data_IF_439767739893
#
_entry.id   IF_439767739893
#
_cell.length_a   1.000
_cell.length_b   1.000
_cell.length_c   1.000
_cell.angle_alpha   90.00
_cell.angle_beta   90.00
_cell.angle_gamma   90.00
#
_symmetry.space_group_name_H-M   'P 1'
#
loop_
_entity.id
_entity.type
_entity.pdbx_description
1 polymer ?
#
# COMPACT_ATOMS: atom_id res chain seq x y z
N UNK A 1 -10.71 -2.59 31.52
CA UNK A 1 -10.57 -2.56 30.22
C UNK A 1 -11.23 -3.95 29.36
N UNK A 2 -11.50 -3.59 27.89
CA UNK A 2 -11.91 -4.73 27.24
C UNK A 2 -10.80 -5.06 26.28
N UNK A 3 -10.57 -6.55 26.86
CA UNK A 3 -9.03 -7.09 26.77
C UNK A 3 -9.36 -7.64 24.93
N UNK A 4 -10.18 -7.44 24.02
CA UNK A 4 -10.97 -8.23 22.81
C UNK A 4 -10.80 -6.63 21.92
N UNK A 5 -11.59 -5.65 22.07
CA UNK A 5 -12.01 -4.76 21.02
C UNK A 5 -11.37 -3.17 21.73
N UNK A 6 -10.56 -3.11 23.18
CA UNK A 6 -9.97 -2.02 23.09
C UNK A 6 -9.98 -0.69 23.84
N UNK A 7 -11.61 -0.53 23.30
CA UNK A 7 -12.77 0.47 23.49
C UNK A 7 -13.28 1.13 24.85
N UNK A 8 -13.88 -0.06 25.16
CA UNK A 8 -14.34 0.16 26.42
C UNK A 8 -13.48 -0.06 27.85
N UNK A 9 -14.14 0.94 28.63
CA UNK A 9 -13.38 0.48 30.40
C UNK A 9 -14.51 0.92 31.41
N UNK A 10 -13.93 -0.37 31.61
CA UNK A 10 -14.95 -0.83 32.82
C UNK A 10 -14.33 -0.48 34.43
N UNK A 11 -15.31 0.01 35.52
CA UNK A 11 -14.86 -0.05 36.82
C UNK A 11 -14.62 -1.01 37.19
N UNK A 12 -15.34 -2.02 37.35
CA UNK A 12 -15.10 -3.25 38.09
C UNK A 12 -15.13 -4.45 37.12
N UNK A 13 -15.19 -6.03 37.65
CA UNK A 13 -15.79 -6.93 36.94
C UNK A 13 -17.35 -7.01 36.80
N UNK A 14 -17.82 -6.99 37.38
CA UNK A 14 -19.04 -6.72 37.54
C UNK A 14 -19.78 -6.02 36.90
N UNK A 15 -19.24 -5.00 36.60
CA UNK A 15 -19.63 -4.17 35.64
C UNK A 15 -19.64 -4.39 34.41
N UNK A 16 -18.51 -5.14 33.99
CA UNK A 16 -18.33 -5.82 32.77
C UNK A 16 -19.03 -6.88 32.77
N UNK A 17 -19.62 -7.57 33.32
CA UNK A 17 -20.41 -8.58 33.28
C UNK A 17 -21.72 -8.25 33.10
N UNK A 18 -22.27 -7.31 33.64
CA UNK A 18 -23.75 -6.70 33.56
C UNK A 18 -23.67 -5.44 32.10
N UNK A 19 -22.44 -5.40 31.51
CA UNK A 19 -22.69 -4.21 30.06
C UNK A 19 -22.15 -5.19 29.22
N UNK A 20 -21.77 -6.35 29.02
CA UNK A 20 -21.40 -7.50 27.73
C UNK A 20 -22.00 -7.42 26.87
N UNK A 21 -23.92 -7.81 27.27
CA UNK A 21 -24.61 -8.10 26.43
C UNK A 21 -24.77 -7.08 25.31
N UNK A 22 -24.62 -5.67 25.71
CA UNK A 22 -25.14 -4.66 25.28
C UNK A 22 -23.44 -4.31 24.42
N UNK A 23 -22.35 -4.70 25.02
CA UNK A 23 -21.13 -4.44 24.49
C UNK A 23 -21.09 -5.31 23.35
N UNK A 24 -21.55 -6.72 23.42
CA UNK A 24 -21.01 -7.61 22.34
C UNK A 24 -20.53 -7.63 21.15
N UNK A 25 -21.63 -7.25 20.38
CA UNK A 25 -21.66 -7.37 19.07
C UNK A 25 -20.85 -5.69 18.58
N UNK A 26 -20.95 -4.51 19.67
CA UNK A 26 -19.74 -3.66 18.86
C UNK A 26 -18.15 -4.16 19.45
N UNK A 27 -18.53 -5.36 20.90
CA UNK A 27 -17.19 -5.63 20.45
C UNK A 27 -16.07 -6.23 19.78
N UNK A 28 -16.90 -7.67 18.90
CA UNK A 28 -16.89 -8.21 17.74
C UNK A 28 -16.40 -7.38 16.32
N UNK A 29 -17.50 -6.57 16.19
CA UNK A 29 -17.19 -5.66 15.14
C UNK A 29 -15.75 -4.96 14.78
N UNK A 30 -15.58 -4.39 16.46
CA UNK A 30 -14.23 -3.71 16.62
C UNK A 30 -12.98 -4.38 16.64
N UNK A 31 -13.11 -5.46 16.76
CA UNK A 31 -11.68 -6.66 16.96
C UNK A 31 -11.53 -7.01 15.94
N UNK A 32 -12.70 -7.45 14.92
CA UNK A 32 -12.57 -7.28 13.55
C UNK A 32 -11.76 -6.65 12.91
N UNK A 33 -12.06 -5.53 12.96
CA UNK A 33 -11.10 -4.04 12.29
C UNK A 33 -10.28 -3.90 13.20
N UNK A 34 -9.53 -4.02 13.92
CA UNK A 34 -8.29 -4.16 14.89
C UNK A 34 -7.04 -5.19 14.37
N UNK A 35 -8.02 -6.67 13.71
CA UNK A 35 -7.30 -7.63 13.66
C UNK A 35 -6.72 -7.39 11.78
N UNK A 36 -7.96 -6.90 11.36
CA UNK A 36 -7.62 -6.33 10.20
C UNK A 36 -6.67 -5.14 9.70
N UNK A 37 -6.40 -4.13 10.33
CA UNK A 37 -5.71 -3.10 11.06
C UNK A 37 -4.31 -3.85 11.24
N UNK A 38 -3.78 -4.93 12.06
CA UNK A 38 -2.95 -5.11 12.46
C UNK A 38 -2.66 -6.16 10.87
N UNK A 39 -3.35 -6.89 10.24
CA UNK A 39 -2.74 -7.61 9.28
C UNK A 39 -2.33 -6.81 7.93
N UNK A 40 -3.12 -5.82 7.78
CA UNK A 40 -3.21 -4.86 6.29
C UNK A 40 -2.57 -3.44 6.69
N UNK A 41 -2.54 -2.77 7.54
CA UNK A 41 -2.10 -1.51 7.91
C UNK A 41 -0.69 -1.53 7.21
N UNK A 42 -0.79 -0.93 6.11
CA UNK A 42 0.38 -1.14 5.20
C UNK A 42 1.70 0.13 6.46
N UNK A 43 2.82 -0.61 6.61
CA UNK A 43 4.33 0.65 6.80
C UNK A 43 4.04 1.87 6.33
N UNK A 44 4.58 2.65 7.08
CA UNK A 44 4.80 4.15 6.51
C UNK A 44 6.15 3.76 5.68
N UNK A 45 5.79 4.03 4.73
CA UNK A 45 6.45 4.32 3.70
C UNK A 45 8.20 4.55 4.12
N UNK A 46 9.20 4.01 3.79
CA UNK A 46 10.45 4.24 4.26
C UNK A 46 11.13 5.27 3.11
N UNK A 47 10.20 5.35 2.58
CA UNK A 47 11.37 6.33 1.17
C UNK A 47 12.16 5.48 0.79
N UNK A 48 12.30 4.22 0.81
CA UNK A 48 12.96 3.38 0.10
C UNK A 48 12.44 2.78 -1.11
N UNK A 49 13.23 2.91 -2.51
CA UNK A 49 12.74 1.89 -3.42
C UNK A 49 12.43 0.58 -3.64
N UNK A 50 11.49 0.06 -3.92
CA UNK A 50 11.40 -1.03 -3.73
C UNK A 50 11.70 -2.21 -4.28
N UNK A 51 12.87 -1.68 -5.20
CA UNK A 51 13.22 -2.66 -5.95
C UNK A 51 14.77 -3.03 -5.37
N UNK A 52 15.34 -1.83 -5.02
CA UNK A 52 16.99 -1.97 -4.62
C UNK A 52 16.93 -1.88 -3.00
N UNK A 53 15.99 -1.60 -2.24
CA UNK A 53 15.81 -1.00 -1.00
C UNK A 53 16.81 0.08 -0.14
N UNK A 54 17.37 0.92 -1.51
CA UNK A 54 18.21 2.23 -1.12
C UNK A 54 16.86 3.35 -0.53
N UNK A 55 17.66 4.36 -0.19
CA UNK A 55 16.46 5.40 0.33
C UNK A 55 16.44 6.08 -1.42
N UNK A 56 15.14 6.16 -1.41
CA UNK A 56 14.29 7.61 -2.63
C UNK A 56 14.94 8.64 -2.33
N UNK A 57 16.05 9.24 -3.53
CA UNK A 57 16.75 10.51 -3.47
C UNK A 57 15.36 11.50 -3.51
N UNK A 58 15.71 12.61 -2.38
CA UNK A 58 15.13 13.82 -1.95
C UNK A 58 14.16 15.04 -3.34
N UNK A 59 15.06 14.63 -4.43
CA UNK A 59 15.04 15.37 -5.37
C UNK A 59 13.68 14.98 -5.90
N UNK A 60 13.18 15.43 -6.82
CA UNK A 60 11.59 15.00 -7.77
C UNK A 60 12.17 14.33 -8.81
N UNK A 61 13.49 14.57 -9.04
CA UNK A 61 13.64 13.88 -10.57
C UNK A 61 14.26 12.74 -10.82
N UNK A 62 14.56 12.50 -9.69
CA UNK A 62 15.72 10.59 -9.36
C UNK A 62 14.57 9.32 -9.15
N UNK A 63 13.15 9.58 -8.76
CA UNK A 63 12.50 8.95 -9.20
C UNK A 63 11.25 9.04 -9.76
N UNK A 64 10.27 8.07 -10.22
CA UNK A 64 9.03 8.14 -10.82
C UNK A 64 7.81 7.47 -10.59
N UNK A 65 6.71 7.50 -10.57
CA UNK A 65 5.70 6.76 -10.08
C UNK A 65 5.28 6.11 -11.41
N UNK A 66 5.40 5.11 -11.05
CA UNK A 66 4.60 3.95 -12.62
C UNK A 66 3.30 4.24 -12.39
N UNK A 67 2.77 4.76 -13.16
CA UNK A 67 1.27 4.95 -13.67
C UNK A 67 0.70 3.50 -13.65
N UNK A 68 1.35 2.28 -13.77
CA UNK A 68 0.38 0.95 -14.24
C UNK A 68 -0.16 0.42 -12.56
N UNK A 69 1.26 1.00 -11.52
CA UNK A 69 1.07 0.23 -10.07
C UNK A 69 0.96 1.32 -8.64
N UNK A 70 1.17 2.89 -9.27
CA UNK A 70 1.47 3.30 -8.55
C UNK A 70 2.46 3.42 -6.95
N UNK A 71 3.77 2.79 -7.93
CA UNK A 71 4.71 2.56 -7.15
C UNK A 71 6.14 3.29 -7.47
N UNK A 72 6.57 4.39 -6.66
CA UNK A 72 7.87 5.17 -6.74
C UNK A 72 8.55 4.55 -6.92
N UNK A 73 10.00 4.53 -7.82
CA UNK A 73 10.46 3.63 -8.24
C UNK A 73 11.80 4.55 -8.84
N UNK A 74 13.23 4.59 -8.06
CA UNK A 74 14.08 5.28 -8.09
C UNK A 74 14.73 5.01 -10.16
N UNK A 75 14.99 6.23 -10.32
CA UNK A 75 15.49 6.40 -12.36
C UNK A 75 16.50 4.99 -12.17
N UNK A 76 17.17 4.27 -11.12
CA UNK A 76 18.63 3.77 -11.48
C UNK A 76 17.96 2.07 -11.72
N UNK A 77 16.36 1.91 -10.98
CA UNK A 77 16.38 0.80 -11.37
C UNK A 77 15.07 0.91 -12.67
N UNK A 78 14.73 2.04 -13.41
CA UNK A 78 14.34 2.56 -14.19
C UNK A 78 15.24 1.67 -15.35
N UNK A 79 16.35 2.84 -15.22
CA UNK A 79 17.07 2.69 -16.20
C UNK A 79 18.38 1.11 -16.10
N UNK A 80 17.95 0.14 -15.23
CA UNK A 80 18.67 -0.93 -15.21
C UNK A 80 17.48 -1.80 -15.84
N UNK A 81 16.21 -1.48 -15.75
CA UNK A 81 14.95 -2.22 -16.49
C UNK A 81 15.03 -2.01 -18.15
N UNK A 82 15.25 -0.61 -18.54
CA UNK A 82 15.41 -0.29 -19.91
C UNK A 82 16.31 -1.02 -20.39
N UNK A 83 17.40 -1.15 -19.97
CA UNK A 83 18.71 -1.62 -19.94
C UNK A 83 19.02 -3.19 -20.48
N UNK A 84 18.07 -3.77 -19.52
CA UNK A 84 17.62 -5.50 -19.91
C UNK A 84 16.98 -5.58 -21.06
N UNK A 85 15.52 -4.47 -21.55
CA UNK A 85 14.81 -4.56 -22.07
C UNK A 85 15.35 -4.50 -23.57
N UNK A 86 16.06 -3.56 -23.75
CA UNK A 86 17.21 -3.47 -25.03
C UNK A 86 18.41 -4.72 -25.10
N UNK A 87 18.84 -5.19 -24.24
CA UNK A 87 19.70 -6.34 -24.46
C UNK A 87 18.88 -7.47 -24.33
N UNK A 88 17.99 -7.75 -23.87
CA UNK A 88 17.25 -8.80 -24.51
C UNK A 88 16.10 -8.93 -25.30
N UNK A 89 15.99 -7.63 -26.04
CA UNK A 89 14.88 -7.02 -26.95
C UNK A 89 13.42 -7.76 -26.91
N UNK A 90 13.47 -7.27 -25.22
CA UNK A 90 11.73 -6.87 -24.72
C UNK A 90 11.12 -6.41 -25.10
N UNK A 91 9.73 -6.12 -24.90
CA UNK A 91 8.81 -5.27 -24.73
C UNK A 91 8.68 -4.24 -23.66
N UNK A 92 8.57 -3.00 -23.64
CA UNK A 92 8.78 -1.68 -22.29
C UNK A 92 7.68 -2.33 -21.39
N UNK A 93 8.25 -2.25 -20.18
CA UNK A 93 7.50 -2.58 -19.03
C UNK A 93 7.66 -1.98 -17.27
N UNK A 94 7.26 -1.70 -16.95
CA UNK A 94 6.89 -1.76 -15.51
C UNK A 94 8.22 -2.51 -14.62
N UNK A 95 9.30 -1.84 -14.35
CA UNK A 95 10.28 -2.70 -13.56
C UNK A 95 9.93 -3.30 -12.19
N UNK A 96 8.83 -2.67 -11.69
CA UNK A 96 8.51 -3.17 -10.48
C UNK A 96 7.34 -4.35 -10.68
N UNK A 97 6.09 -3.78 -11.31
CA UNK A 97 5.27 -4.93 -11.51
C UNK A 97 5.30 -5.94 -12.46
N UNK A 98 5.98 -5.29 -13.67
CA UNK A 98 5.92 -6.06 -14.96
C UNK A 98 5.00 -5.91 -16.03
N UNK A 99 4.10 -5.23 -15.61
CA UNK A 99 3.26 -5.05 -16.52
C UNK A 99 3.62 -3.88 -17.76
N UNK A 100 2.93 -4.61 -18.48
CA UNK A 100 3.57 -3.40 -20.19
C UNK A 100 3.13 -1.94 -20.02
N UNK A 101 4.67 -1.40 -20.57
CA UNK A 101 4.58 0.16 -20.49
C UNK A 101 2.75 0.86 -21.22
N UNK A 102 2.38 1.87 -21.48
CA UNK A 102 1.68 2.14 -21.76
C UNK A 102 1.94 2.55 -23.57
N UNK A 103 1.50 1.89 -24.37
CA UNK A 103 2.01 2.52 -26.35
C UNK A 103 1.82 3.42 -26.33
N UNK A 104 -0.01 4.68 -25.88
CA UNK A 104 0.48 6.23 -26.06
C UNK A 104 -0.24 6.70 -24.34
N UNK A 105 0.47 8.04 -25.21
CA UNK A 105 -0.53 8.77 -23.48
C UNK A 105 -1.82 8.78 -22.76
N UNK A 106 -2.62 8.88 -23.64
CA UNK A 106 -4.25 8.26 -23.50
C UNK A 106 -3.98 6.75 -22.64
N UNK A 107 -3.81 5.77 -23.36
CA UNK A 107 -3.21 4.51 -22.31
C UNK A 107 -2.38 4.70 -21.04
N UNK A 108 -1.74 5.71 -21.11
CA UNK A 108 -1.09 6.51 -19.52
C UNK A 108 -2.30 6.70 -18.41
N UNK A 109 -2.99 7.36 -19.33
CA UNK A 109 -3.48 8.39 -18.21
C UNK A 109 -4.53 7.88 -17.74
N UNK A 110 -5.52 6.85 -18.85
CA UNK A 110 -6.43 6.04 -18.50
C UNK A 110 -5.94 4.83 -17.12
N UNK A 111 -4.56 4.51 -17.31
CA UNK A 111 -3.94 3.64 -16.28
C UNK A 111 -4.13 4.54 -14.70
N UNK A 112 -3.71 5.88 -15.31
CA UNK A 112 -3.22 6.47 -13.87
C UNK A 112 -5.24 6.42 -13.53
N UNK A 113 -6.11 6.82 -14.30
CA UNK A 113 -7.34 7.25 -13.15
C UNK A 113 -7.79 6.05 -13.00
N UNK A 114 -7.59 4.99 -13.27
CA UNK A 114 -7.48 3.49 -12.47
C UNK A 114 -7.32 3.53 -11.27
N UNK A 115 -6.31 3.86 -11.38
CA UNK A 115 -5.34 3.61 -9.76
C UNK A 115 -5.98 5.00 -8.96
N UNK A 116 -6.42 6.23 -9.39
CA UNK A 116 -6.83 7.17 -8.12
C UNK A 116 -8.46 6.43 -8.07
N UNK A 117 -9.36 5.99 -8.48
CA UNK A 117 -10.25 5.51 -8.94
C UNK A 117 -10.34 4.23 -7.64
N UNK A 118 -9.23 3.46 -7.52
CA UNK A 118 -8.70 2.42 -6.54
C UNK A 118 -8.56 3.03 -5.16
N UNK A 119 -7.94 4.42 -5.35
CA UNK A 119 -7.82 4.59 -3.97
C UNK A 119 -6.17 4.61 -3.83
N UNK A 120 -5.73 4.48 -4.57
CA UNK A 120 -3.65 4.51 -4.54
C UNK A 120 -2.88 5.33 -4.30
#
# INVERSE_FOLDING_TARGET
KCTACKSVRYCSIKCQQEHLPEHEETCKKRAAELRDNILFKQPESTGDCPICFLPLPIGPKKSTLMVCCSTIVCCGCCHANLTREIEESLFPSCPFCRKAAPLTDEEGVMNMMKRVEAND
#
